data_IF_277435520356
#
_entry.id   IF_277435520356
#
_cell.length_a   1.000
_cell.length_b   1.000
_cell.length_c   1.000
_cell.angle_alpha   90.00
_cell.angle_beta   90.00
_cell.angle_gamma   90.00
#
_symmetry.space_group_name_H-M   'P 1'
#
loop_
_entity.id
_entity.type
_entity.pdbx_description
1 polymer ?
#
# COMPACT_ATOMS: atom_id res chain seq x y z
N UNK A 1 -14.00 3.32 -9.53
CA UNK A 1 -12.69 3.00 -9.71
C UNK A 1 -12.53 3.02 -8.23
N UNK A 2 -13.24 3.43 -7.07
CA UNK A 2 -12.35 2.93 -5.85
C UNK A 2 -13.38 1.92 -5.61
N UNK A 3 -14.15 1.25 -5.57
CA UNK A 3 -14.75 -0.28 -5.29
C UNK A 3 -13.98 -1.45 -5.89
N UNK A 4 -13.40 -1.49 -7.24
CA UNK A 4 -12.48 -2.39 -7.58
C UNK A 4 -10.87 -2.66 -6.67
N UNK A 5 -10.73 -1.28 -6.14
CA UNK A 5 -9.16 -1.51 -5.37
C UNK A 5 -9.67 -1.41 -4.14
N UNK A 6 -10.61 -1.30 -2.89
CA UNK A 6 -10.96 -1.84 -2.48
C UNK A 6 -11.50 -3.56 -2.33
N UNK A 7 -11.72 -3.67 -3.36
CA UNK A 7 -12.07 -5.58 -3.32
C UNK A 7 -10.95 -5.87 -3.47
N UNK A 8 -9.92 -5.24 -4.48
CA UNK A 8 -8.43 -6.07 -4.42
C UNK A 8 -7.57 -6.00 -2.98
N UNK A 9 -7.53 -4.83 -2.19
CA UNK A 9 -7.20 -4.56 -0.83
C UNK A 9 -7.69 -6.11 0.13
N UNK A 10 -9.23 -5.88 0.22
CA UNK A 10 -9.91 -7.06 0.58
C UNK A 10 -9.23 -8.51 0.26
N UNK A 11 -9.20 -8.78 -1.05
CA UNK A 11 -8.63 -9.51 -1.48
C UNK A 11 -7.38 -10.51 -0.92
N UNK A 12 -6.35 -9.35 -1.06
CA UNK A 12 -5.12 -9.31 -1.01
C UNK A 12 -5.47 -9.53 0.97
N UNK A 13 -6.24 -9.09 1.55
CA UNK A 13 -6.17 -9.68 2.97
C UNK A 13 -6.38 -10.48 3.50
N UNK A 14 -6.93 -11.47 2.39
CA UNK A 14 -8.14 -12.53 3.00
C UNK A 14 -7.28 -14.32 2.15
N UNK A 15 -6.73 -13.89 1.30
CA UNK A 15 -6.21 -14.81 0.61
C UNK A 15 -4.56 -15.58 0.71
N UNK A 16 -4.17 -16.03 1.46
CA UNK A 16 -2.13 -15.92 1.46
C UNK A 16 -1.69 -16.68 0.19
N UNK A 17 -2.70 -17.45 -0.10
CA UNK A 17 -2.55 -17.93 -1.83
C UNK A 17 -2.41 -17.20 -2.89
N UNK A 18 -3.76 -16.47 -2.99
CA UNK A 18 -3.91 -15.90 -4.13
C UNK A 18 -2.70 -15.12 -4.94
N UNK A 19 -2.41 -15.56 -6.17
CA UNK A 19 -1.36 -14.98 -6.33
C UNK A 19 -1.92 -13.84 -7.63
N UNK A 20 -2.04 -12.73 -7.01
CA UNK A 20 -2.24 -11.36 -7.45
C UNK A 20 -0.86 -10.86 -8.12
N UNK A 21 -1.11 -10.80 -9.23
CA UNK A 21 -0.02 -10.30 -10.29
C UNK A 21 -0.21 -8.72 -9.77
N UNK A 22 0.65 -8.20 -8.77
CA UNK A 22 0.74 -7.57 -8.23
C UNK A 22 1.35 -6.05 -9.40
N UNK A 23 1.00 -6.05 -10.69
CA UNK A 23 1.18 -5.44 -11.72
C UNK A 23 0.13 -4.56 -11.86
N UNK A 24 -1.03 -4.67 -10.99
CA UNK A 24 -2.21 -3.31 -10.77
C UNK A 24 -1.18 -2.46 -10.30
N UNK A 25 -0.81 -1.45 -11.25
CA UNK A 25 0.36 -0.62 -11.76
C UNK A 25 -0.59 0.40 -10.43
N UNK A 26 -0.36 0.12 -9.05
CA UNK A 26 -0.30 1.12 -7.94
C UNK A 26 -0.12 2.05 -7.22
N UNK A 27 0.84 2.51 -8.31
CA UNK A 27 1.61 3.64 -8.69
C UNK A 27 0.82 4.60 -9.82
N UNK A 28 0.06 3.98 -10.63
CA UNK A 28 -0.87 4.65 -11.48
C UNK A 28 -1.95 5.06 -11.06
N UNK A 29 -2.99 3.96 -10.06
CA UNK A 29 -3.37 4.23 -9.78
C UNK A 29 -3.47 5.34 -8.40
N UNK A 30 -2.44 5.31 -7.80
CA UNK A 30 -2.05 6.20 -6.52
C UNK A 30 -1.94 7.74 -6.87
N UNK A 31 -1.43 8.04 -8.38
CA UNK A 31 -0.97 9.08 -9.13
C UNK A 31 -2.35 9.87 -9.82
N UNK A 32 -2.95 8.95 -10.28
CA UNK A 32 -4.82 9.51 -10.30
C UNK A 32 -5.82 9.90 -9.51
N UNK A 33 -5.47 9.52 -8.27
CA UNK A 33 -6.39 9.55 -7.07
C UNK A 33 -5.85 10.84 -6.61
N UNK A 34 -4.52 11.28 -5.88
CA UNK A 34 -3.53 12.78 -5.70
C UNK A 34 -4.07 13.63 -6.83
N UNK A 35 -3.56 13.11 -8.00
CA UNK A 35 -4.14 14.71 -9.34
C UNK A 35 -5.35 15.03 -9.25
N UNK A 36 -6.50 13.56 -9.26
CA UNK A 36 -7.51 14.01 -8.61
C UNK A 36 -8.17 15.01 -7.61
N UNK A 37 -7.81 14.22 -6.37
CA UNK A 37 -8.22 15.28 -5.46
C UNK A 37 -7.45 17.32 -5.64
N UNK A 38 -5.70 17.01 -6.18
CA UNK A 38 -5.35 18.06 -6.11
C UNK A 38 -6.01 19.31 -7.40
N UNK A 39 -6.52 19.00 -7.84
CA UNK A 39 -6.86 19.74 -9.17
C UNK A 39 -8.64 19.85 -8.97
N UNK A 40 -8.92 19.21 -7.86
CA UNK A 40 -10.80 19.45 -7.96
C UNK A 40 -10.52 20.49 -6.39
N UNK A 41 -9.93 20.42 -5.44
CA UNK A 41 -9.60 21.22 -4.24
C UNK A 41 -8.98 22.52 -5.24
N UNK A 42 -7.90 22.50 -6.06
CA UNK A 42 -7.80 23.89 -6.59
C UNK A 42 -8.46 24.76 -7.68
N UNK A 43 -9.88 23.68 -8.38
CA UNK A 43 -10.90 24.08 -9.27
C UNK A 43 -11.82 24.67 -8.27
N UNK A 44 -12.16 24.20 -6.67
CA UNK A 44 -13.10 24.74 -6.11
C UNK A 44 -12.61 25.66 -5.26
N UNK A 45 -11.31 26.03 -4.85
CA UNK A 45 -10.41 27.40 -4.26
C UNK A 45 -10.38 28.43 -5.30
N UNK A 46 -10.08 28.40 -6.45
CA UNK A 46 -10.66 29.34 -7.41
C UNK A 46 -12.02 29.57 -8.05
N UNK A 47 -12.97 28.74 -7.91
CA UNK A 47 -14.39 29.20 -8.26
C UNK A 47 -14.82 29.93 -6.79
N UNK A 48 -14.43 30.07 -5.94
CA UNK A 48 -14.99 30.13 -4.57
C UNK A 48 -15.42 31.65 -4.70
N UNK A 49 -14.38 32.74 -5.10
CA UNK A 49 -14.60 33.94 -5.53
C UNK A 49 -14.98 34.65 -6.88
N UNK A 50 -15.27 33.55 -7.87
CA UNK A 50 -15.49 33.58 -9.40
C UNK A 50 -16.99 34.09 -9.62
N UNK A 51 -17.18 34.88 -10.48
CA UNK A 51 -18.65 35.33 -10.83
C UNK A 51 -18.60 35.61 -12.13
N UNK A 52 -17.73 35.26 -13.18
CA UNK A 52 -17.27 35.72 -14.76
C UNK A 52 -17.68 34.36 -14.93
N UNK A 53 -18.61 33.88 -15.90
CA UNK A 53 -18.54 32.52 -16.04
C UNK A 53 -17.82 32.50 -17.40
N UNK A 54 -17.02 33.21 -18.02
CA UNK A 54 -16.06 32.95 -19.39
C UNK A 54 -14.73 32.59 -18.75
N UNK A 55 -14.17 32.80 -17.69
CA UNK A 55 -13.48 32.34 -16.54
C UNK A 55 -13.47 31.23 -16.02
N UNK A 56 -14.69 31.12 -15.34
CA UNK A 56 -15.18 29.48 -15.17
C UNK A 56 -14.69 28.74 -16.42
N UNK A 57 -14.76 29.10 -17.81
CA UNK A 57 -15.31 27.90 -18.61
C UNK A 57 -13.37 27.42 -18.89
N UNK A 58 -12.56 28.57 -18.72
CA UNK A 58 -10.60 28.61 -18.80
C UNK A 58 -10.44 27.73 -17.36
N UNK A 59 -11.12 27.97 -16.04
CA UNK A 59 -10.56 26.87 -15.24
C UNK A 59 -10.90 25.61 -15.37
N UNK A 60 -12.66 25.37 -15.88
CA UNK A 60 -12.95 24.00 -15.65
C UNK A 60 -11.97 23.43 -17.20
N UNK A 61 -11.62 24.01 -18.10
CA UNK A 61 -10.96 23.31 -19.09
C UNK A 61 -9.53 23.27 -18.96
N UNK A 62 -8.76 24.02 -18.26
CA UNK A 62 -7.12 23.00 -17.35
C UNK A 62 -7.85 22.07 -16.42
N UNK A 63 -8.56 22.39 -15.55
CA UNK A 63 -9.07 21.18 -14.73
C UNK A 63 -9.24 19.59 -15.30
N UNK A 64 -10.08 19.91 -16.63
CA UNK A 64 -10.72 18.61 -17.16
C UNK A 64 -9.53 17.97 -18.01
N UNK A 65 -8.59 18.63 -18.25
CA UNK A 65 -7.08 18.48 -19.00
C UNK A 65 -6.32 18.12 -18.33
N UNK A 66 -6.16 18.54 -17.25
CA UNK A 66 -4.97 17.95 -15.83
C UNK A 66 -5.87 16.58 -15.73
N UNK A 67 -6.97 16.08 -15.51
CA UNK A 67 -7.69 15.56 -15.20
C UNK A 67 -8.21 13.78 -16.03
N UNK A 68 -7.56 14.63 -17.59
CA UNK A 68 -7.55 13.37 -18.28
C UNK A 68 -9.04 12.92 -19.03
N UNK A 69 -10.23 14.01 -18.35
CA UNK A 69 -11.40 13.47 -19.01
C UNK A 69 -11.93 14.05 -20.30
N UNK A 70 -12.23 12.90 -20.77
CA UNK A 70 -13.35 12.64 -21.85
C UNK A 70 -14.28 13.89 -22.12
N UNK A 71 -14.56 14.79 -21.99
CA UNK A 71 -15.62 15.63 -21.97
C UNK A 71 -16.34 16.42 -23.66
N UNK A 72 -17.28 15.98 -23.41
CA UNK A 72 -17.63 16.75 -24.95
C UNK A 72 -17.56 18.01 -25.15
N UNK A 73 -16.46 18.36 -26.37
CA UNK A 73 -16.03 19.94 -26.38
C UNK A 73 -17.24 21.16 -26.78
N UNK A 74 -18.68 20.64 -27.15
CA UNK A 74 -19.43 21.47 -27.39
C UNK A 74 -19.74 22.35 -25.63
N UNK A 75 -19.27 21.21 -24.31
CA UNK A 75 -20.15 21.45 -23.47
C UNK A 75 -18.95 22.36 -22.62
N UNK A 76 -18.08 22.28 -23.21
CA UNK A 76 -16.65 23.91 -22.89
C UNK A 76 -16.97 25.06 -23.82
N UNK A 77 -17.49 25.02 -25.04
CA UNK A 77 -17.70 26.48 -25.56
C UNK A 77 -19.05 27.04 -25.44
N UNK A 78 -20.07 25.71 -24.71
CA UNK A 78 -21.56 26.15 -24.06
C UNK A 78 -21.10 27.24 -22.94
N UNK A 79 -20.78 26.80 -21.76
CA UNK A 79 -20.29 27.85 -20.57
C UNK A 79 -19.61 29.06 -20.97
N UNK A 80 -19.15 28.85 -22.27
CA UNK A 80 -18.32 30.07 -22.59
C UNK A 80 -18.99 30.85 -23.83
N UNK A 81 -20.58 30.60 -23.75
CA UNK A 81 -21.21 31.35 -24.82
C UNK A 81 -22.00 31.83 -24.05
N UNK A 82 -22.02 31.08 -22.79
CA UNK A 82 -23.06 31.41 -22.13
C UNK A 82 -22.31 32.79 -21.25
N UNK A 83 -21.12 32.55 -20.82
CA UNK A 83 -20.32 33.84 -20.48
C UNK A 83 -20.15 35.08 -21.39
N UNK A 84 -20.22 34.81 -22.48
CA UNK A 84 -20.15 35.84 -23.36
C UNK A 84 -21.40 36.93 -23.66
N UNK A 85 -22.91 36.19 -23.35
CA UNK A 85 -24.28 36.56 -22.85
C UNK A 85 -24.34 37.23 -21.93
N UNK A 86 -23.84 36.88 -20.73
CA UNK A 86 -23.86 36.83 -19.41
C UNK A 86 -22.93 38.50 -19.34
N UNK A 87 -21.15 38.50 -20.07
CA UNK A 87 -21.16 39.58 -20.47
C UNK A 87 -21.83 40.90 -20.80
N UNK A 88 -22.61 40.82 -22.03
CA UNK A 88 -23.21 41.44 -23.08
C UNK A 88 -24.51 41.88 -22.16
N UNK A 89 -25.12 41.12 -20.90
CA UNK A 89 -26.28 41.82 -20.50
C UNK A 89 -25.40 42.87 -19.17
N UNK A 90 -24.66 42.48 -18.72
CA UNK A 90 -23.98 43.55 -18.17
C UNK A 90 -23.83 44.83 -18.57
N UNK A 91 -22.80 44.51 -19.72
CA UNK A 91 -22.84 46.01 -20.50
C UNK A 91 -23.87 46.83 -20.62
N UNK A 92 -24.95 46.39 -21.34
CA UNK A 92 -26.14 46.81 -21.53
C UNK A 92 -27.21 47.53 -20.62
N UNK A 93 -27.02 47.08 -19.17
CA UNK A 93 -27.34 47.06 -18.39
C UNK A 93 -26.97 48.05 -17.62
N UNK A 94 -25.33 48.40 -17.66
CA UNK A 94 -24.85 49.12 -16.74
C UNK A 94 -24.67 48.30 -15.35
N UNK A 95 -24.76 47.04 -15.31
CA UNK A 95 -25.06 47.19 -14.18
C UNK A 95 -24.22 45.87 -14.10
N UNK A 96 -23.38 45.34 -12.74
CA UNK A 96 -22.78 44.27 -12.32
C UNK A 96 -23.89 43.31 -12.26
N UNK A 97 -23.92 42.33 -12.79
CA UNK A 97 -24.41 40.93 -12.39
C UNK A 97 -23.83 40.38 -11.70
N UNK A 98 -24.04 39.44 -10.35
CA UNK A 98 -23.25 38.89 -9.99
C UNK A 98 -23.98 36.86 -10.45
N UNK A 99 -23.62 36.18 -10.69
CA UNK A 99 -23.68 34.91 -10.57
C UNK A 99 -23.15 34.33 -8.70
N UNK A 100 -23.89 33.58 -7.80
CA UNK A 100 -23.96 32.54 -7.35
C UNK A 100 -22.36 32.12 -7.55
N UNK A 101 -21.38 32.19 -6.30
CA UNK A 101 -20.40 31.06 -6.40
C UNK A 101 -20.32 29.64 -7.03
N UNK A 102 -19.48 29.36 -7.87
CA UNK A 102 -19.41 27.73 -8.52
C UNK A 102 -18.99 26.83 -7.74
N UNK A 103 -18.28 27.68 -6.93
CA UNK A 103 -17.72 26.66 -5.93
C UNK A 103 -18.35 24.77 -5.46
N UNK A 104 -19.70 25.32 -5.14
CA UNK A 104 -20.39 24.57 -4.90
C UNK A 104 -20.77 23.57 -5.97
N UNK A 105 -20.91 23.54 -7.33
CA UNK A 105 -21.04 22.70 -8.25
C UNK A 105 -19.90 21.99 -8.12
N UNK A 106 -18.84 22.01 -7.56
CA UNK A 106 -17.62 20.73 -7.45
C UNK A 106 -17.95 20.30 -5.89
N UNK A 107 -18.68 20.50 -5.04
CA UNK A 107 -18.42 20.31 -3.45
C UNK A 107 -18.89 18.70 -3.57
N UNK A 108 -19.60 18.31 -4.16
CA UNK A 108 -19.78 16.60 -4.07
C UNK A 108 -18.91 15.84 -4.84
N UNK A 109 -18.33 16.48 -5.59
CA UNK A 109 -17.09 15.60 -6.53
C UNK A 109 -15.97 15.48 -5.16
N UNK A 110 -15.72 16.95 -4.49
CA UNK A 110 -14.72 17.25 -3.37
C UNK A 110 -15.13 16.16 -2.43
N UNK A 111 -16.13 16.35 -1.90
CA UNK A 111 -16.41 15.38 -0.85
C UNK A 111 -16.66 13.86 -1.04
N UNK A 112 -16.55 13.87 -2.33
CA UNK A 112 -16.54 12.56 -2.75
C UNK A 112 -15.12 11.50 -2.49
N UNK A 113 -13.98 12.20 -3.44
CA UNK A 113 -13.04 12.36 -3.36
C UNK A 113 -12.42 12.13 -1.77
N UNK A 114 -13.05 12.87 -1.00
CA UNK A 114 -12.28 12.41 0.27
C UNK A 114 -12.54 11.65 1.46
N UNK A 115 -13.72 11.08 1.00
CA UNK A 115 -14.36 9.96 1.20
C UNK A 115 -13.80 8.63 1.08
N UNK A 116 -13.59 8.77 -0.65
CA UNK A 116 -12.75 7.71 -0.96
C UNK A 116 -11.22 7.32 -0.90
N UNK A 117 -10.57 8.67 -0.21
CA UNK A 117 -9.63 8.70 0.41
C UNK A 117 -9.08 8.24 1.36
N UNK A 118 -10.07 8.21 2.48
CA UNK A 118 -10.47 7.56 3.73
C UNK A 118 -10.82 6.46 3.62
N UNK A 119 -11.92 5.72 2.90
CA UNK A 119 -11.84 4.73 2.74
C UNK A 119 -10.77 3.62 2.39
N UNK A 120 -10.28 4.39 1.63
CA UNK A 120 -9.05 3.47 0.69
C UNK A 120 -7.82 3.41 1.86
N UNK A 121 -7.57 4.34 2.55
CA UNK A 121 -6.91 4.34 4.05
C UNK A 121 -7.05 3.65 4.86
N UNK A 122 -8.01 3.25 5.91
CA UNK A 122 -8.84 2.37 6.29
C UNK A 122 -8.75 1.07 5.94
N UNK A 123 -8.96 0.45 4.60
CA UNK A 123 -8.89 -0.97 3.74
C UNK A 123 -7.48 -1.12 4.07
N UNK A 124 -6.11 0.05 3.47
CA UNK A 124 -5.06 -0.41 3.74
C UNK A 124 -4.29 -0.43 5.48
N UNK A 125 -5.19 0.12 5.95
CA UNK A 125 -4.14 0.05 6.93
C UNK A 125 -4.72 -1.55 7.84
N UNK A 126 -6.29 -2.11 7.54
CA UNK A 126 -6.52 -2.93 8.26
C UNK A 126 -6.28 -4.25 7.49
N UNK A 127 -5.99 -4.52 5.92
CA UNK A 127 -5.11 -5.55 5.15
C UNK A 127 -3.60 -5.26 5.73
N UNK A 128 -3.03 -4.13 6.17
CA UNK A 128 -1.68 -4.54 6.37
C UNK A 128 -1.18 -4.93 7.91
N UNK A 129 -2.21 -5.03 8.29
CA UNK A 129 -2.49 -5.38 10.25
C UNK A 129 -2.70 -7.18 9.99
N UNK A 130 -3.78 -7.53 8.90
CA UNK A 130 -3.93 -8.94 8.68
C UNK A 130 -2.64 -9.54 8.23
N UNK A 131 -2.30 -9.09 6.99
CA UNK A 131 -0.82 -9.62 6.11
C UNK A 131 0.18 -9.51 7.62
N UNK A 132 0.31 -8.77 7.95
CA UNK A 132 1.50 -8.84 9.21
C UNK A 132 1.26 -9.94 10.29
N UNK A 133 -0.19 -10.10 10.54
CA UNK A 133 -0.57 -11.26 11.42
C UNK A 133 -0.24 -12.40 11.01
N UNK A 134 -0.93 -12.91 9.59
CA UNK A 134 -0.25 -13.56 9.05
C UNK A 134 1.31 -14.47 8.59
N UNK A 135 1.86 -13.02 8.60
CA UNK A 135 3.62 -13.13 8.84
C UNK A 135 3.91 -14.07 9.53
N UNK A 136 3.38 -13.12 10.91
CA UNK A 136 4.46 -13.35 12.41
C UNK A 136 3.62 -15.32 12.36
N UNK A 137 2.70 -15.43 12.11
CA UNK A 137 1.97 -16.91 12.17
C UNK A 137 3.09 -17.79 11.50
N UNK A 138 2.80 -17.57 9.77
CA UNK A 138 3.98 -18.12 9.22
C UNK A 138 5.66 -18.46 9.75
N UNK A 139 5.92 -17.35 10.37
CA UNK A 139 7.23 -17.17 10.99
C UNK A 139 7.40 -18.19 12.10
N UNK A 140 5.74 -18.19 12.87
CA UNK A 140 6.22 -19.06 13.87
C UNK A 140 5.97 -20.51 13.81
N UNK A 141 5.79 -20.78 12.41
CA UNK A 141 5.74 -22.22 11.88
C UNK A 141 6.93 -22.84 11.58
N UNK A 142 7.75 -21.64 10.91
CA UNK A 142 9.45 -22.29 10.21
C UNK A 142 9.87 -22.16 11.51
N UNK A 143 10.13 -21.13 12.84
CA UNK A 143 10.11 -21.29 14.27
C UNK A 143 10.07 -22.82 14.41
N UNK A 144 9.48 -23.25 14.36
CA UNK A 144 8.41 -24.44 15.56
C UNK A 144 8.84 -25.63 14.44
N UNK A 145 9.24 -25.84 13.04
CA UNK A 145 9.98 -26.87 12.09
C UNK A 145 10.96 -26.77 12.29
N UNK A 146 11.49 -26.04 12.10
CA UNK A 146 13.18 -25.53 12.38
C UNK A 146 13.71 -26.45 14.20
N UNK A 147 12.89 -26.22 15.07
CA UNK A 147 13.21 -26.45 16.64
C UNK A 147 12.59 -27.92 16.35
N UNK A 148 11.69 -29.04 15.97
CA UNK A 148 11.43 -30.17 15.83
C UNK A 148 11.87 -30.55 15.27
N UNK A 149 12.71 -30.40 13.86
CA UNK A 149 13.61 -31.34 13.35
C UNK A 149 15.13 -31.24 13.67
N UNK A 150 15.67 -30.25 13.91
CA UNK A 150 16.52 -30.21 15.16
C UNK A 150 16.68 -31.15 16.05
N UNK A 151 15.59 -31.34 16.99
CA UNK A 151 15.76 -31.32 17.86
C UNK A 151 15.83 -32.99 17.77
N UNK A 152 15.69 -33.44 16.19
CA UNK A 152 15.31 -35.29 16.14
C UNK A 152 16.83 -35.34 15.58
N UNK A 153 17.58 -34.42 15.14
CA UNK A 153 18.64 -34.65 14.31
C UNK A 153 19.38 -34.25 15.80
N UNK A 154 19.60 -33.98 16.85
CA UNK A 154 20.22 -33.74 18.12
C UNK A 154 20.04 -35.29 18.87
N UNK A 155 19.00 -35.86 19.07
CA UNK A 155 18.91 -37.00 19.40
C UNK A 155 19.60 -38.02 19.00
N UNK A 156 19.49 -38.22 17.21
CA UNK A 156 20.13 -38.61 16.60
C UNK A 156 21.70 -39.23 16.87
N UNK A 157 22.34 -38.01 17.23
CA UNK A 157 23.88 -37.91 17.14
C UNK A 157 24.45 -38.59 18.52
N UNK A 158 25.70 -39.13 17.93
CA UNK A 158 26.81 -39.87 18.90
C UNK A 158 27.31 -38.70 19.75
N UNK A 159 27.39 -39.09 21.21
CA UNK A 159 27.51 -38.08 21.79
C UNK A 159 28.76 -37.53 21.78
N UNK A 160 30.13 -38.17 21.40
CA UNK A 160 31.18 -37.86 21.11
C UNK A 160 31.39 -36.81 19.89
N UNK A 161 30.15 -36.46 18.88
CA UNK A 161 30.21 -35.58 18.25
C UNK A 161 29.08 -34.39 18.11
N UNK A 162 28.44 -34.40 19.26
CA UNK A 162 27.46 -33.20 20.07
C UNK A 162 27.84 -32.04 20.45
N UNK A 163 29.07 -31.85 21.02
CA UNK A 163 29.56 -30.45 21.34
C UNK A 163 30.20 -29.37 20.25
N UNK A 164 30.96 -30.78 19.26
CA UNK A 164 31.29 -30.14 17.67
C UNK A 164 30.24 -29.31 17.17
N UNK A 165 29.15 -30.01 16.52
CA UNK A 165 27.59 -29.85 16.21
C UNK A 165 27.25 -28.80 16.83
N UNK A 166 26.53 -29.02 17.70
CA UNK A 166 25.82 -28.11 18.69
C UNK A 166 27.25 -26.12 18.65
N UNK A 167 28.60 -26.51 18.52
CA UNK A 167 29.29 -25.09 18.39
C UNK A 167 29.18 -24.84 16.94
N UNK A 168 29.27 -25.33 16.06
CA UNK A 168 28.92 -25.21 14.68
C UNK A 168 27.53 -23.90 14.77
N UNK A 169 26.53 -25.37 14.78
CA UNK A 169 24.68 -24.85 14.47
C UNK A 169 24.80 -23.83 15.19
N UNK A 170 24.88 -23.96 16.40
CA UNK A 170 24.80 -22.43 17.23
C UNK A 170 25.25 -20.83 16.69
N UNK A 171 26.64 -21.02 15.70
CA UNK A 171 26.79 -20.21 15.21
C UNK A 171 26.08 -20.00 13.55
N UNK A 172 25.63 -20.37 13.10
CA UNK A 172 24.81 -20.42 11.66
C UNK A 172 23.76 -19.46 12.37
N UNK A 173 22.75 -20.19 13.36
CA UNK A 173 21.73 -19.28 13.94
C UNK A 173 22.17 -18.29 14.43
N UNK A 174 23.07 -17.77 15.06
CA UNK A 174 23.39 -16.49 15.46
C UNK A 174 23.75 -15.64 14.11
N UNK A 175 24.02 -15.69 13.14
CA UNK A 175 24.41 -14.99 12.33
C UNK A 175 23.17 -14.81 11.75
N UNK A 176 22.17 -15.41 11.27
CA UNK A 176 20.81 -15.87 11.07
C UNK A 176 20.24 -14.43 11.81
N UNK A 177 19.89 -14.59 13.15
CA UNK A 177 19.01 -13.64 14.40
C UNK A 177 19.79 -12.18 13.61
N UNK A 178 21.38 -12.05 13.90
CA UNK A 178 22.04 -10.71 12.90
C UNK A 178 21.76 -10.22 11.34
N UNK A 179 21.24 -11.50 10.50
CA UNK A 179 20.53 -11.02 9.62
C UNK A 179 19.05 -10.69 9.61
N UNK A 180 18.55 -11.26 10.10
CA UNK A 180 17.54 -10.79 10.44
C UNK A 180 17.03 -9.37 11.27
N UNK A 181 17.98 -9.38 12.01
CA UNK A 181 17.77 -7.94 12.81
C UNK A 181 18.24 -6.92 11.92
N UNK A 182 19.32 -7.06 11.12
CA UNK A 182 19.94 -6.01 10.46
C UNK A 182 18.73 -6.06 8.93
N UNK A 183 17.73 -7.52 8.48
CA UNK A 183 17.58 -7.67 7.18
C UNK A 183 16.06 -6.70 7.23
N UNK A 184 16.19 -6.10 5.41
CA UNK A 184 15.32 -5.22 5.56
C UNK A 184 14.25 -5.18 4.52
N UNK A 185 13.94 -6.81 4.22
CA UNK A 185 13.00 -7.27 3.34
C UNK A 185 12.66 -9.22 3.64
N UNK A 186 11.45 -9.16 3.04
CA UNK A 186 10.94 -10.73 3.07
C UNK A 186 11.72 -11.65 2.15
N UNK A 187 12.10 -11.26 1.04
CA UNK A 187 13.14 -12.05 0.28
C UNK A 187 14.31 -12.27 1.32
N UNK A 188 14.87 -11.15 1.64
CA UNK A 188 16.11 -11.59 2.50
C UNK A 188 16.41 -12.64 3.66
N UNK A 189 14.91 -12.85 4.33
CA UNK A 189 14.23 -13.05 5.41
C UNK A 189 13.90 -14.63 4.82
N UNK A 190 13.35 -15.04 3.68
CA UNK A 190 13.47 -16.30 3.24
C UNK A 190 14.79 -16.94 2.41
N UNK A 191 16.02 -16.48 2.17
CA UNK A 191 17.34 -16.62 1.43
C UNK A 191 18.07 -16.94 2.69
N UNK A 192 17.39 -16.22 4.05
CA UNK A 192 18.25 -16.50 5.29
C UNK A 192 17.58 -18.11 5.79
N UNK A 193 16.32 -18.04 6.04
CA UNK A 193 15.63 -19.44 6.66
C UNK A 193 16.34 -20.56 5.47
N UNK A 194 16.39 -20.53 4.02
CA UNK A 194 16.84 -21.38 3.45
C UNK A 194 18.02 -21.82 3.81
N UNK A 195 19.20 -20.91 4.02
CA UNK A 195 20.26 -20.78 3.97
C UNK A 195 21.01 -21.73 4.95
N UNK A 196 19.92 -21.98 6.44
CA UNK A 196 20.13 -23.01 7.80
C UNK A 196 19.39 -23.81 7.33
N UNK A 197 18.33 -23.57 6.83
CA UNK A 197 17.93 -24.70 6.29
C UNK A 197 18.93 -26.28 6.34
N UNK A 198 18.99 -25.50 5.19
CA UNK A 198 20.37 -26.47 4.26
C UNK A 198 21.72 -26.76 5.22
N UNK A 199 22.39 -25.62 5.62
CA UNK A 199 23.58 -25.95 7.17
C UNK A 199 23.34 -26.75 8.04
N UNK A 200 21.65 -27.10 8.54
CA UNK A 200 21.41 -27.44 9.79
C UNK A 200 21.02 -28.92 9.15
N UNK A 201 20.77 -29.16 7.94
CA UNK A 201 20.00 -30.57 7.29
C UNK A 201 18.73 -30.68 7.48
N UNK A 202 18.25 -29.48 7.53
CA UNK A 202 16.03 -29.38 8.05
C UNK A 202 15.90 -28.93 6.64
N UNK A 203 14.31 -29.78 6.62
CA UNK A 203 13.36 -29.50 5.96
C UNK A 203 12.17 -28.73 6.00
N UNK A 204 12.62 -27.39 5.41
CA UNK A 204 11.66 -26.45 5.85
C UNK A 204 10.48 -26.61 4.39
N UNK A 205 9.01 -26.95 4.94
CA UNK A 205 7.68 -26.87 4.08
C UNK A 205 8.03 -25.42 3.03
N UNK A 206 8.42 -25.76 1.32
CA UNK A 206 8.30 -24.93 0.41
C UNK A 206 6.69 -23.66 0.64
N UNK A 207 5.82 -24.59 0.84
CA UNK A 207 4.76 -23.67 0.88
C UNK A 207 4.56 -22.71 2.01
N UNK A 208 5.44 -22.91 3.13
CA UNK A 208 5.31 -21.81 3.96
C UNK A 208 6.38 -20.11 3.76
N UNK A 209 7.24 -21.28 2.68
CA UNK A 209 8.58 -20.09 2.37
C UNK A 209 8.15 -19.06 1.46
N UNK A 210 6.98 -19.78 0.41
CA UNK A 210 6.10 -19.13 -0.46
C UNK A 210 5.20 -17.92 0.05
N UNK A 211 4.40 -18.24 1.33
CA UNK A 211 3.59 -17.29 1.86
C UNK A 211 4.54 -16.52 2.08
N UNK A 212 5.53 -16.49 2.81
CA UNK A 212 6.18 -15.81 3.44
C UNK A 212 6.51 -14.54 2.08
N UNK A 213 7.28 -15.13 1.31
CA UNK A 213 7.59 -14.36 -0.35
C UNK A 213 6.30 -12.90 -0.80
N UNK A 214 5.31 -14.14 -1.02
CA UNK A 214 3.81 -13.55 -1.42
C UNK A 214 3.07 -12.12 -0.43
N UNK A 215 3.46 -12.58 0.82
CA UNK A 215 3.26 -11.56 2.29
C UNK A 215 3.84 -10.41 1.90
N UNK A 216 5.21 -10.76 1.92
CA UNK A 216 6.00 -9.47 1.46
C UNK A 216 5.58 -8.53 0.32
N UNK A 217 5.32 -9.31 -0.61
CA UNK A 217 4.90 -8.74 -1.61
C UNK A 217 4.04 -8.06 -1.97
N UNK A 218 2.75 -7.62 -1.29
CA UNK A 218 1.34 -7.14 -0.61
C UNK A 218 1.86 -6.55 0.15
N UNK A 219 2.97 -6.55 1.44
CA UNK A 219 3.51 -5.51 2.47
C UNK A 219 3.77 -3.87 1.48
N UNK A 220 4.48 -4.27 0.42
CA UNK A 220 5.26 -3.42 -0.40
C UNK A 220 4.21 -2.80 -1.12
N UNK A 221 3.44 -3.36 -2.10
CA UNK A 221 2.12 -3.06 -2.42
C UNK A 221 1.17 -2.14 -1.50
N UNK A 222 1.07 -2.81 -0.52
CA UNK A 222 0.14 -1.51 0.27
C UNK A 222 1.13 0.15 0.61
N UNK A 223 2.60 -0.62 0.86
CA UNK A 223 3.53 0.60 1.20
C UNK A 223 3.62 1.63 0.18
N UNK A 224 3.29 1.24 -1.06
CA UNK A 224 3.58 2.10 -2.46
C UNK A 224 2.57 2.86 -2.27
N UNK A 225 0.80 2.57 -1.83
CA UNK A 225 -0.04 3.25 -1.83
C UNK A 225 0.07 3.77 -0.49
N UNK A 226 0.27 4.11 0.35
CA UNK A 226 0.65 4.60 1.92
C UNK A 226 1.24 5.75 1.25
N UNK A 227 2.22 5.22 0.92
CA UNK A 227 3.25 6.66 1.20
C UNK A 227 3.20 7.96 0.05
N UNK A 228 2.35 7.49 -0.82
CA UNK A 228 1.61 8.40 -1.63
C UNK A 228 0.93 9.29 -1.44
N UNK A 229 -0.50 8.56 -0.87
CA UNK A 229 -1.04 8.95 0.25
C UNK A 229 -1.49 10.33 1.71
N UNK A 230 0.60 9.70 2.15
CA UNK A 230 0.86 10.59 3.40
C UNK A 230 0.43 9.62 4.58
N UNK A 231 0.60 8.40 4.84
CA UNK A 231 0.49 7.87 6.02
C UNK A 231 1.71 8.21 7.29
N UNK A 232 1.07 8.68 8.36
CA UNK A 232 2.36 8.85 9.41
C UNK A 232 2.07 7.41 10.61
N UNK A 233 2.92 6.22 9.80
CA UNK A 233 2.84 5.11 10.81
C UNK A 233 4.03 4.09 10.00
N UNK A 234 4.62 4.34 11.00
CA UNK A 234 6.18 2.90 10.19
C UNK A 234 5.43 1.57 10.78
N UNK A 235 5.65 0.40 9.50
CA UNK A 235 5.38 -1.31 9.87
C UNK A 235 6.56 -1.52 10.81
N UNK A 236 6.42 -2.50 11.88
CA UNK A 236 7.49 -2.99 12.29
C UNK A 236 7.23 -4.89 12.39
N UNK A 237 8.68 -4.94 11.97
CA UNK A 237 8.46 -6.43 11.89
C UNK A 237 9.25 -7.43 12.69
N UNK A 238 9.40 -7.02 13.69
CA UNK A 238 10.44 -7.77 14.71
C UNK A 238 10.18 -8.39 15.91
N UNK A 239 8.78 -9.11 16.22
CA UNK A 239 8.78 -9.66 17.44
C UNK A 239 8.89 -11.44 17.05
N UNK A 240 8.66 -12.15 15.84
CA UNK A 240 8.52 -13.54 15.79
C UNK A 240 10.12 -14.39 16.05
N UNK A 241 11.18 -13.79 15.54
CA UNK A 241 12.63 -14.07 15.31
C UNK A 241 13.25 -14.26 16.67
N UNK A 242 13.05 -13.51 17.82
CA UNK A 242 13.65 -13.39 19.26
C UNK A 242 13.05 -14.72 19.92
N UNK A 243 12.02 -15.34 19.36
CA UNK A 243 11.76 -16.54 20.06
C UNK A 243 12.43 -17.84 19.88
N UNK A 244 13.01 -17.53 18.70
CA UNK A 244 14.15 -19.05 18.10
C UNK A 244 15.38 -18.60 18.46
N UNK A 245 15.70 -17.26 18.58
CA UNK A 245 16.91 -17.16 19.42
C UNK A 245 17.65 -17.39 20.98
N UNK A 246 16.10 -17.28 21.57
CA UNK A 246 15.77 -17.60 22.94
C UNK A 246 16.05 -19.06 23.20
N UNK A 247 15.48 -20.01 22.28
CA UNK A 247 15.14 -21.14 22.71
C UNK A 247 17.04 -22.15 22.34
N UNK A 248 17.61 -21.35 21.25
CA UNK A 248 18.87 -22.09 21.00
C UNK A 248 19.59 -21.26 22.19
N UNK A 249 19.80 -20.60 22.46
CA UNK A 249 20.61 -20.11 23.69
C UNK A 249 20.60 -20.43 24.92
N UNK A 250 19.24 -21.62 25.33
CA UNK A 250 18.64 -21.87 26.50
C UNK A 250 19.56 -23.76 26.34
N UNK A 251 19.35 -24.16 25.38
CA UNK A 251 19.64 -25.77 25.10
C UNK A 251 21.07 -26.35 24.82
#
# INVERSE_FOLDING_TARGET
MVEPVRGKISLLASDPNNFIDVNFNAEAFEHKLIIGYIATSDLMNKTKTLTNPVELAVIVKKAITNLDLDIPKDAIDYIKNQGKYFTFLQTISDKMLNSEPWDQLFKDVEVFLANSKTAILDDLKSAAEKVNNQLQANLKDVAKVLQEEYSEIIKSLEMKKLPEKLRRDSRFISDLIQEIENGTTTEKLVNSILYIADNLGIFVPKHILRNIENQGKYLRFLDIISKEISVDGKMTWLPPFKFIAKYFQES
#
